data_IF_643265710096
#
_entry.id   IF_643265710096
#
_cell.length_a   1.000
_cell.length_b   1.000
_cell.length_c   1.000
_cell.angle_alpha   90.00
_cell.angle_beta   90.00
_cell.angle_gamma   90.00
#
_symmetry.space_group_name_H-M   'P 1'
#
loop_
_entity.id
_entity.type
_entity.pdbx_description
1 polymer ?
#
# COMPACT_ATOMS: atom_id res chain seq x y z
N UNK A 1 1.83 -10.84 -1.68
CA UNK A 1 1.20 -11.91 -0.85
C UNK A 1 0.98 -13.14 -1.55
N UNK A 2 1.01 -14.34 -0.54
CA UNK A 2 0.26 -15.65 -1.26
C UNK A 2 -0.67 -16.47 -0.92
N UNK A 3 -1.70 -16.80 -1.59
CA UNK A 3 -3.25 -16.98 -1.08
C UNK A 3 -3.43 -18.52 -1.46
N UNK A 4 -3.61 -18.95 -0.51
CA UNK A 4 -4.47 -20.37 -0.20
C UNK A 4 -6.24 -20.28 -1.29
N UNK A 5 -5.96 -21.65 -2.28
CA UNK A 5 -7.46 -21.81 -2.80
C UNK A 5 -8.15 -22.59 -2.80
N UNK A 6 -9.40 -22.97 -2.26
CA UNK A 6 -9.87 -24.71 -2.14
C UNK A 6 -11.17 -24.06 -2.77
N UNK A 7 -11.27 -25.59 -3.41
CA UNK A 7 -12.20 -25.82 -4.44
C UNK A 7 -12.96 -26.64 -3.25
N UNK A 8 -14.55 -26.58 -3.70
CA UNK A 8 -15.66 -26.99 -2.53
C UNK A 8 -16.30 -27.61 -3.64
N UNK A 9 -15.47 -29.44 -4.37
CA UNK A 9 -16.18 -30.09 -4.81
C UNK A 9 -15.22 -31.06 -5.71
N UNK A 10 -15.45 -32.38 -5.98
CA UNK A 10 -14.07 -32.89 -7.16
C UNK A 10 -14.16 -32.76 -8.24
N UNK A 11 -14.86 -31.40 -8.66
CA UNK A 11 -14.96 -31.59 -10.09
C UNK A 11 -13.29 -30.26 -10.13
N UNK A 12 -12.48 -30.88 -11.02
CA UNK A 12 -11.01 -29.75 -11.56
C UNK A 12 -11.82 -28.81 -11.56
N UNK A 13 -11.11 -27.60 -11.11
CA UNK A 13 -11.23 -25.84 -11.65
C UNK A 13 -9.79 -26.07 -12.84
N UNK A 14 -10.72 -25.50 -13.69
CA UNK A 14 -10.09 -25.27 -15.15
C UNK A 14 -9.02 -23.85 -15.23
N UNK A 15 -9.32 -22.86 -14.48
CA UNK A 15 -9.00 -21.30 -14.05
C UNK A 15 -9.54 -20.66 -13.26
N UNK A 16 -8.68 -19.48 -12.67
CA UNK A 16 -10.25 -18.85 -11.95
C UNK A 16 -9.55 -17.47 -12.13
N UNK A 17 -10.15 -16.71 -12.59
CA UNK A 17 -9.42 -15.11 -12.90
C UNK A 17 -10.06 -14.71 -11.72
N UNK A 18 -9.35 -14.62 -10.41
CA UNK A 18 -9.24 -13.85 -9.21
C UNK A 18 -8.68 -12.50 -9.34
N UNK A 19 -9.67 -11.49 -8.97
CA UNK A 19 -9.72 -10.40 -8.56
C UNK A 19 -9.72 -10.57 -7.18
N UNK A 20 -8.86 -9.24 -6.44
CA UNK A 20 -9.00 -8.96 -4.59
C UNK A 20 -8.46 -7.46 -4.67
N UNK A 21 -9.82 -6.72 -3.68
CA UNK A 21 -9.57 -5.80 -2.96
C UNK A 21 -8.83 -5.36 -2.22
N UNK A 22 -7.39 -5.27 -1.92
CA UNK A 22 -7.17 -4.96 -0.64
C UNK A 22 -7.48 -3.49 0.44
N UNK A 23 -7.58 -3.32 1.36
CA UNK A 23 -7.96 -2.45 2.44
C UNK A 23 -7.10 -2.50 3.44
N UNK A 24 -6.67 -1.05 4.25
CA UNK A 24 -6.65 -0.91 5.58
C UNK A 24 -7.81 -0.63 6.17
N UNK A 25 -6.60 -1.28 7.27
CA UNK A 25 -8.42 -0.95 8.81
C UNK A 25 -7.50 -0.58 9.80
N UNK A 26 -7.59 0.93 9.78
CA UNK A 26 -6.42 1.71 10.60
C UNK A 26 -7.32 1.50 12.63
N UNK A 27 -8.50 1.14 12.59
CA UNK A 27 -9.02 1.11 13.24
C UNK A 27 -8.56 -0.13 14.30
N UNK A 28 -7.86 -1.05 13.84
CA UNK A 28 -7.98 -2.55 14.66
C UNK A 28 -6.69 -2.73 14.66
N UNK A 29 -5.91 -1.47 15.18
CA UNK A 29 -4.11 -1.28 15.67
C UNK A 29 -4.39 0.10 16.53
N UNK A 30 -3.44 0.05 17.47
CA UNK A 30 -3.11 1.27 18.82
C UNK A 30 -2.39 2.50 17.88
N UNK A 31 -1.77 3.52 17.99
CA UNK A 31 -0.57 4.29 17.29
C UNK A 31 -0.57 5.09 18.31
N UNK A 32 1.02 4.99 18.50
CA UNK A 32 2.14 6.21 19.51
C UNK A 32 1.72 7.48 19.43
N UNK A 33 2.35 8.65 20.03
CA UNK A 33 2.44 9.98 19.66
C UNK A 33 2.64 10.39 18.86
N UNK A 34 4.33 9.91 18.49
CA UNK A 34 5.14 9.70 16.92
C UNK A 34 4.26 9.59 15.79
N UNK A 35 3.28 8.49 15.75
CA UNK A 35 2.52 7.67 14.63
C UNK A 35 1.61 8.94 14.54
N UNK A 36 0.96 9.43 15.84
CA UNK A 36 -0.29 9.89 15.38
C UNK A 36 0.11 11.30 14.73
N UNK A 37 1.52 11.64 15.01
CA UNK A 37 1.68 13.27 14.06
C UNK A 37 1.59 13.08 13.12
N UNK A 38 2.51 11.85 12.65
CA UNK A 38 2.60 11.86 11.32
C UNK A 38 1.43 11.37 10.23
N UNK A 39 0.39 11.14 11.35
CA UNK A 39 -0.65 10.86 10.39
C UNK A 39 -1.94 12.08 10.67
N UNK A 40 -1.20 13.25 10.91
CA UNK A 40 -2.36 14.30 10.85
C UNK A 40 -3.27 14.84 9.73
N UNK A 41 -2.02 14.45 8.59
CA UNK A 41 -2.43 14.69 7.26
C UNK A 41 -3.71 13.95 6.37
N UNK A 42 -3.86 12.69 7.34
CA UNK A 42 -4.46 11.62 7.11
C UNK A 42 -6.34 11.96 8.13
N UNK A 43 -5.96 11.56 9.42
CA UNK A 43 -7.08 11.34 9.84
C UNK A 43 -7.72 12.97 10.64
N UNK A 44 -6.58 13.84 10.59
CA UNK A 44 -6.39 15.23 11.31
C UNK A 44 -5.97 15.07 13.04
N UNK A 45 -6.68 15.70 13.91
CA UNK A 45 -6.04 15.17 15.70
C UNK A 45 -6.69 14.41 16.11
N UNK A 46 -5.99 13.50 17.09
CA UNK A 46 -6.50 12.46 17.44
C UNK A 46 -8.09 12.88 18.46
N UNK A 47 -8.63 13.92 18.50
CA UNK A 47 -9.66 14.08 18.87
C UNK A 47 -10.89 13.80 17.98
N UNK A 48 -10.27 14.01 16.53
CA UNK A 48 -11.23 13.57 15.25
C UNK A 48 -11.35 12.51 14.67
N UNK A 49 -10.48 11.57 15.04
CA UNK A 49 -10.15 10.09 14.60
C UNK A 49 -11.23 9.28 14.43
N UNK A 50 -12.49 9.19 15.81
CA UNK A 50 -13.66 8.27 15.91
C UNK A 50 -14.64 9.12 14.80
N UNK A 51 -14.35 9.85 13.91
CA UNK A 51 -15.21 10.56 12.50
C UNK A 51 -14.14 10.12 11.35
N UNK A 52 -12.89 10.18 11.33
CA UNK A 52 -12.29 10.53 9.97
C UNK A 52 -11.24 9.12 9.81
N UNK A 53 -10.86 8.20 10.66
CA UNK A 53 -10.43 6.92 10.79
C UNK A 53 -11.15 5.83 10.25
N UNK A 54 -11.07 5.63 9.06
CA UNK A 54 -12.47 4.79 8.05
C UNK A 54 -11.22 3.81 7.82
N UNK A 55 -11.90 2.87 7.13
CA UNK A 55 -11.14 1.59 6.56
C UNK A 55 -10.97 2.07 4.86
N UNK A 56 -9.41 2.04 4.59
CA UNK A 56 -9.53 2.37 3.11
C UNK A 56 -9.02 1.85 2.09
N UNK A 57 -8.99 1.85 0.64
CA UNK A 57 -8.40 0.95 -0.11
C UNK A 57 -7.06 1.42 -0.16
N UNK A 58 -6.25 0.40 -0.69
CA UNK A 58 -4.83 0.47 -0.54
C UNK A 58 -4.56 0.02 -2.18
N UNK A 59 -5.02 -1.59 -2.42
CA UNK A 59 -4.86 -1.72 -4.09
C UNK A 59 -5.96 -2.37 -4.75
N UNK A 60 -6.19 -2.27 -5.75
CA UNK A 60 -6.95 -3.52 -6.69
C UNK A 60 -5.67 -4.32 -7.26
N UNK A 61 -5.97 -5.55 -6.77
CA UNK A 61 -4.57 -6.57 -7.42
C UNK A 61 -5.54 -7.87 -7.91
N UNK A 62 -5.26 -8.44 -8.92
CA UNK A 62 -5.28 -9.68 -9.99
C UNK A 62 -4.78 -10.87 -9.97
N UNK A 63 -5.00 -11.70 -9.80
CA UNK A 63 -4.29 -13.38 -10.05
C UNK A 63 -5.12 -14.35 -10.95
N UNK A 64 -4.28 -15.25 -11.94
CA UNK A 64 -4.58 -15.95 -12.40
C UNK A 64 -4.22 -17.30 -12.14
N UNK A 65 -5.23 -17.89 -11.38
CA UNK A 65 -4.85 -19.08 -10.84
C UNK A 65 -5.14 -20.17 -12.07
N UNK A 66 -3.62 -21.47 -12.31
CA UNK A 66 -4.18 -22.24 -13.08
C UNK A 66 -4.91 -23.02 -12.44
N UNK A 67 -5.62 -24.39 -13.45
CA UNK A 67 -6.45 -25.51 -12.84
C UNK A 67 -5.79 -26.38 -12.08
N UNK A 68 -6.38 -26.69 -10.91
CA UNK A 68 -6.13 -27.54 -9.79
C UNK A 68 -7.52 -28.48 -9.70
N UNK A 69 -6.91 -29.43 -8.76
CA UNK A 69 -8.22 -29.77 -7.61
C UNK A 69 -7.45 -29.95 -6.37
N UNK A 70 -9.12 -29.89 -5.46
CA UNK A 70 -9.01 -29.55 -3.82
C UNK A 70 -8.42 -28.22 -3.31
N UNK A 71 -6.96 -28.18 -3.72
CA UNK A 71 -6.76 -26.66 -3.49
C UNK A 71 -5.15 -26.29 -4.04
N UNK A 72 -4.72 -25.44 -4.30
CA UNK A 72 -3.93 -25.15 -4.44
C UNK A 72 -2.83 -22.93 -3.66
N UNK A 73 -1.91 -22.78 -4.22
CA UNK A 73 -1.24 -21.51 -3.46
C UNK A 73 -0.97 -20.88 -4.87
N UNK A 74 -1.35 -19.48 -4.65
CA UNK A 74 -1.21 -18.61 -6.14
C UNK A 74 -0.62 -17.46 -5.30
N UNK A 75 0.77 -16.56 -6.05
CA UNK A 75 0.83 -14.93 -5.98
C UNK A 75 0.03 -14.45 -6.28
N UNK A 76 0.04 -13.87 -5.79
CA UNK A 76 -0.71 -12.17 -5.40
C UNK A 76 -0.16 -10.93 -5.32
N UNK A 77 0.36 -10.54 -6.81
CA UNK A 77 1.21 -9.16 -6.41
C UNK A 77 0.35 -8.10 -5.67
N UNK A 78 1.51 -7.97 -4.59
CA UNK A 78 1.25 -6.59 -4.03
C UNK A 78 1.84 -4.92 -4.46
N UNK A 79 1.23 -4.49 -5.44
CA UNK A 79 2.48 -2.99 -5.57
C UNK A 79 2.40 -2.30 -4.69
N UNK A 80 3.52 -1.59 -4.53
CA UNK A 80 4.08 -0.89 -3.15
C UNK A 80 4.45 0.88 -4.19
N UNK A 81 3.99 1.85 -3.77
CA UNK A 81 4.27 2.73 -4.18
C UNK A 81 4.94 3.81 -3.24
N UNK A 82 6.07 4.24 -3.23
CA UNK A 82 6.51 5.28 -2.41
C UNK A 82 6.02 6.53 -2.41
N UNK A 83 4.94 7.02 -3.81
CA UNK A 83 4.14 8.42 -3.74
C UNK A 83 3.79 8.59 -2.66
N UNK A 84 4.42 9.94 -1.67
CA UNK A 84 3.41 10.37 -0.51
C UNK A 84 2.62 10.97 -0.99
N UNK A 85 1.91 11.41 -2.03
CA UNK A 85 0.60 11.66 -2.10
C UNK A 85 -0.95 10.35 -2.34
N UNK A 86 -0.43 9.46 -2.19
CA UNK A 86 -1.36 7.90 -1.73
C UNK A 86 -1.51 7.89 -0.88
N UNK A 87 -2.50 8.19 -0.06
CA UNK A 87 -3.04 8.02 1.18
C UNK A 87 -2.22 6.92 2.43
N UNK A 88 -2.21 5.60 1.20
CA UNK A 88 -1.55 4.70 1.76
C UNK A 88 -0.47 3.99 2.26
N UNK A 89 0.01 4.67 1.34
CA UNK A 89 1.61 5.36 1.19
C UNK A 89 2.02 6.10 2.55
N UNK A 90 0.70 7.48 2.66
CA UNK A 90 1.41 8.51 3.97
C UNK A 90 1.65 7.79 4.92
N UNK A 91 0.30 6.78 5.04
CA UNK A 91 -0.15 5.87 6.30
C UNK A 91 0.78 4.73 6.83
N UNK A 92 1.27 4.19 5.55
CA UNK A 92 2.64 3.11 5.85
C UNK A 92 3.59 3.87 6.22
N UNK A 93 3.92 4.96 5.90
CA UNK A 93 5.45 5.37 6.35
C UNK A 93 5.27 6.33 7.98
N UNK A 94 3.91 6.74 8.30
CA UNK A 94 3.82 7.32 9.14
C UNK A 94 4.31 6.11 10.46
N UNK A 95 3.93 4.62 10.32
CA UNK A 95 3.88 3.43 10.98
C UNK A 95 5.49 3.58 11.57
N UNK A 96 5.86 3.42 12.89
CA UNK A 96 7.23 2.68 13.53
C UNK A 96 7.08 0.95 13.57
N UNK A 97 5.93 0.53 14.32
CA UNK A 97 5.94 -0.70 14.84
C UNK A 97 4.84 -1.40 14.69
N UNK A 98 4.38 -2.87 15.07
CA UNK A 98 3.26 -2.99 15.15
C UNK A 98 2.92 -3.64 13.50
N UNK A 99 1.95 -4.13 13.55
CA UNK A 99 1.11 -4.24 12.07
C UNK A 99 0.10 -3.67 11.67
N UNK A 100 0.10 -3.40 10.21
CA UNK A 100 -0.81 -2.93 9.34
C UNK A 100 -1.76 -3.86 9.03
N UNK A 101 -3.15 -3.65 9.94
CA UNK A 101 -4.62 -4.75 9.35
C UNK A 101 -4.89 -4.61 8.16
N UNK A 102 -4.45 -5.55 7.10
CA UNK A 102 -4.92 -6.01 6.04
C UNK A 102 -6.57 -6.63 5.86
N UNK A 103 -7.18 -6.08 4.70
CA UNK A 103 -8.61 -6.79 4.90
C UNK A 103 -8.43 -7.26 3.06
N UNK A 104 -8.37 -8.43 2.75
CA UNK A 104 -8.60 -9.14 1.42
C UNK A 104 -9.91 -9.38 1.30
N UNK A 105 -10.52 -8.70 0.07
CA UNK A 105 -12.14 -8.91 -0.42
C UNK A 105 -11.75 -9.68 -1.78
N UNK A 106 -11.86 -10.73 -1.80
CA UNK A 106 -12.23 -12.20 -3.06
C UNK A 106 -13.32 -12.24 -3.85
N UNK A 107 -12.87 -11.55 -5.20
CA UNK A 107 -14.13 -11.76 -6.36
C UNK A 107 -13.61 -12.43 -7.99
N UNK A 108 -14.17 -12.35 -8.42
CA UNK A 108 -13.92 -13.27 -9.83
C UNK A 108 -14.36 -14.39 -10.57
N UNK A 109 -13.97 -14.74 -11.26
CA UNK A 109 -14.94 -16.13 -12.37
C UNK A 109 -14.05 -17.16 -11.79
N UNK A 110 -14.65 -18.04 -11.76
CA UNK A 110 -14.51 -19.55 -11.50
C UNK A 110 -14.90 -20.06 -12.70
N UNK A 111 -14.12 -20.76 -13.31
CA UNK A 111 -14.54 -21.32 -15.18
C UNK A 111 -14.15 -23.08 -14.87
N UNK A 112 -15.28 -23.76 -14.49
CA UNK A 112 -14.91 -25.32 -14.27
C UNK A 112 -15.54 -25.96 -15.54
N UNK A 113 -15.17 -27.38 -15.63
CA UNK A 113 -15.24 -28.58 -16.93
C UNK A 113 -16.71 -28.38 -16.64
N UNK A 114 -17.68 -28.28 -18.16
CA UNK A 114 -19.04 -28.86 -18.20
C UNK A 114 -19.36 -29.62 -19.19
N UNK A 115 -20.33 -29.97 -19.12
CA UNK A 115 -21.16 -30.98 -20.21
C UNK A 115 -20.52 -30.66 -21.68
N UNK A 116 -20.49 -30.01 -22.08
CA UNK A 116 -20.09 -29.39 -23.29
C UNK A 116 -19.32 -28.50 -23.66
N UNK A 117 -18.26 -28.34 -22.65
CA UNK A 117 -17.49 -27.20 -22.80
C UNK A 117 -17.07 -26.49 -21.29
N UNK A 118 -17.37 -25.67 -20.97
CA UNK A 118 -17.36 -24.69 -19.75
C UNK A 118 -18.16 -24.19 -19.12
N UNK A 119 -18.31 -24.18 -17.60
CA UNK A 119 -19.46 -23.80 -16.94
C UNK A 119 -18.62 -22.61 -16.13
N UNK A 120 -19.39 -21.49 -15.64
CA UNK A 120 -18.64 -20.37 -15.92
C UNK A 120 -19.76 -20.09 -13.99
N UNK A 121 -18.53 -20.10 -12.71
CA UNK A 121 -19.13 -19.76 -11.80
C UNK A 121 -18.35 -18.63 -11.07
N UNK A 122 -19.16 -17.47 -10.09
CA UNK A 122 -18.17 -16.54 -9.55
C UNK A 122 -18.15 -16.63 -8.28
N UNK A 123 -16.74 -16.29 -8.10
CA UNK A 123 -16.23 -16.58 -6.56
C UNK A 123 -17.54 -15.80 -5.80
N UNK A 124 -17.74 -16.54 -4.74
CA UNK A 124 -18.69 -16.17 -3.64
C UNK A 124 -18.47 -14.69 -3.01
N UNK A 125 -19.37 -14.13 -2.83
CA UNK A 125 -19.39 -12.30 -2.42
C UNK A 125 -18.99 -12.45 -0.76
N UNK A 126 -18.82 -13.55 -0.40
CA UNK A 126 -18.37 -13.49 1.62
C UNK A 126 -16.90 -14.29 1.84
N UNK A 127 -16.51 -14.04 0.21
CA UNK A 127 -14.83 -14.51 0.38
C UNK A 127 -13.84 -13.63 0.49
N UNK A 128 -13.88 -13.50 1.96
CA UNK A 128 -12.56 -12.41 2.80
C UNK A 128 -11.59 -13.42 3.27
N UNK A 129 -10.48 -12.30 4.02
CA UNK A 129 -9.37 -12.72 4.74
C UNK A 129 -8.61 -11.49 5.18
N UNK A 130 -8.22 -11.96 6.28
CA UNK A 130 -7.51 -11.01 7.33
C UNK A 130 -5.87 -11.11 7.76
N UNK A 131 -5.17 -10.20 7.25
CA UNK A 131 -3.51 -10.55 7.50
C UNK A 131 -2.95 -9.08 8.48
N UNK A 132 -2.23 -9.11 9.44
CA UNK A 132 -2.08 -8.29 10.32
C UNK A 132 -0.47 -8.27 9.89
N UNK A 133 -0.45 -7.41 8.59
CA UNK A 133 0.97 -7.30 8.05
C UNK A 133 2.19 -6.60 9.13
N UNK A 134 3.26 -7.36 9.32
CA UNK A 134 4.20 -6.71 10.30
C UNK A 134 4.71 -5.03 9.73
N UNK A 135 4.59 -4.21 10.05
CA UNK A 135 5.14 -2.80 9.79
C UNK A 135 6.73 -2.77 9.35
N UNK A 136 7.34 -4.17 9.81
CA UNK A 136 8.74 -4.39 9.80
C UNK A 136 8.46 -4.78 8.03
N UNK A 137 7.63 -5.37 7.56
CA UNK A 137 7.65 -5.76 6.36
C UNK A 137 7.90 -4.79 4.89
N UNK A 138 6.94 -3.40 5.45
CA UNK A 138 6.91 -2.28 4.32
C UNK A 138 8.23 -1.85 4.46
N UNK A 139 8.84 -1.49 5.91
CA UNK A 139 9.89 -0.72 5.86
C UNK A 139 11.21 -1.39 5.36
N UNK A 140 11.50 -2.55 5.51
CA UNK A 140 12.61 -3.54 5.13
C UNK A 140 12.15 -3.54 3.21
N UNK A 141 10.85 -3.33 2.36
CA UNK A 141 10.81 -3.26 1.57
C UNK A 141 11.32 -1.94 0.66
N UNK A 142 11.08 -0.48 1.59
CA UNK A 142 11.16 0.43 1.47
C UNK A 142 12.88 0.87 1.36
N UNK A 143 13.68 0.34 2.78
CA UNK A 143 14.97 0.37 2.53
C UNK A 143 15.54 -0.01 1.53
N UNK A 144 15.00 -1.18 0.73
CA UNK A 144 15.84 -2.16 -0.05
C UNK A 144 16.03 -1.20 -1.48
N UNK A 145 14.88 -0.68 -1.73
CA UNK A 145 14.18 0.25 -3.12
C UNK A 145 14.68 1.46 -3.00
N UNK A 146 15.19 2.10 -1.72
CA UNK A 146 15.14 3.29 -1.67
C UNK A 146 16.53 3.79 -0.63
N UNK A 147 17.30 2.81 -0.11
CA UNK A 147 18.30 3.06 0.74
C UNK A 147 18.72 4.32 1.27
N UNK A 148 18.82 4.96 2.42
CA UNK A 148 19.20 6.25 2.92
C UNK A 148 18.44 7.15 1.70
N UNK A 149 17.41 7.15 1.06
CA UNK A 149 16.75 8.38 0.04
C UNK A 149 15.50 8.67 0.01
N UNK A 150 14.53 9.33 -0.26
CA UNK A 150 13.48 9.54 -0.57
C UNK A 150 13.46 10.10 -1.56
N UNK A 151 11.28 9.68 -2.28
CA UNK A 151 11.45 10.52 -3.31
C UNK A 151 10.24 11.31 -2.44
N UNK A 152 10.60 13.14 -3.99
CA UNK A 152 9.73 13.95 -3.00
C UNK A 152 9.13 14.47 -4.23
N UNK A 153 7.57 14.58 -4.62
CA UNK A 153 7.39 15.27 -5.30
C UNK A 153 7.38 16.66 -5.27
N UNK A 154 7.38 17.21 -6.31
CA UNK A 154 7.41 18.88 -6.36
C UNK A 154 6.73 19.30 -7.79
N UNK A 155 5.85 20.20 -7.37
CA UNK A 155 5.97 21.20 -8.93
C UNK A 155 6.64 21.50 -9.92
N UNK A 156 6.31 21.58 -10.63
CA UNK A 156 7.30 21.97 -11.75
C UNK A 156 8.40 22.97 -11.79
N UNK A 157 7.42 24.29 -11.27
CA UNK A 157 7.85 25.45 -11.18
C UNK A 157 8.66 25.49 -9.79
N UNK A 158 8.44 24.61 -8.80
CA UNK A 158 9.10 24.10 -7.37
C UNK A 158 10.46 23.79 -8.13
N UNK A 159 10.76 22.82 -8.76
CA UNK A 159 11.52 22.48 -9.17
C UNK A 159 12.55 22.85 -10.21
N UNK A 160 12.35 23.96 -11.54
CA UNK A 160 12.85 25.04 -11.38
C UNK A 160 13.81 26.22 -10.57
N UNK A 161 12.85 26.67 -9.66
CA UNK A 161 13.17 27.17 -8.92
C UNK A 161 14.34 26.59 -8.21
N UNK A 162 14.58 25.54 -7.56
CA UNK A 162 15.21 24.63 -6.86
C UNK A 162 16.71 24.48 -7.81
N UNK A 163 16.46 24.43 -8.78
CA UNK A 163 17.55 24.34 -10.01
C UNK A 163 18.19 25.69 -10.16
N UNK A 164 17.33 26.12 -10.33
CA UNK A 164 18.44 28.06 -10.33
C UNK A 164 18.76 28.71 -8.62
N UNK A 165 18.22 28.48 -8.17
CA UNK A 165 19.03 28.30 -6.81
C UNK A 165 20.20 27.70 -6.26
N UNK A 166 20.30 26.45 -6.73
CA UNK A 166 21.20 25.63 -6.35
C UNK A 166 22.20 26.09 -7.79
N UNK A 167 22.10 26.53 -8.89
CA UNK A 167 23.42 26.81 -9.40
C UNK A 167 23.53 28.52 -9.37
N UNK A 168 22.96 29.48 -8.69
CA UNK A 168 23.40 30.89 -7.99
C UNK A 168 24.09 30.37 -6.85
N UNK A 169 24.05 29.77 -5.90
CA UNK A 169 24.73 28.90 -5.01
C UNK A 169 25.98 28.25 -4.89
N UNK A 170 26.08 27.95 -6.41
CA UNK A 170 27.10 26.97 -6.80
C UNK A 170 27.35 25.51 -5.94
N UNK A 171 25.54 25.06 -5.62
CA UNK A 171 25.74 23.47 -5.00
C UNK A 171 25.64 22.38 -5.78
N UNK A 172 25.96 21.59 -5.27
CA UNK A 172 26.27 20.21 -5.57
C UNK A 172 25.28 19.67 -6.19
N UNK A 173 23.96 19.12 -5.38
CA UNK A 173 23.12 18.66 -5.51
C UNK A 173 21.66 19.52 -5.09
N UNK A 174 20.86 18.74 -5.41
CA UNK A 174 18.83 19.73 -5.00
C UNK A 174 19.29 18.96 -3.40
N UNK A 175 19.68 17.62 -2.71
CA UNK A 175 19.34 17.90 -1.73
C UNK A 175 20.72 18.90 -0.80
N UNK A 176 21.58 19.48 -1.10
CA UNK A 176 22.61 20.65 -0.75
C UNK A 176 22.05 21.96 -0.57
N UNK A 177 21.21 22.20 -2.59
CA UNK A 177 19.89 23.55 -2.10
C UNK A 177 18.89 23.40 -1.11
N UNK A 178 18.35 22.07 -0.64
CA UNK A 178 16.83 21.98 0.18
C UNK A 178 17.55 21.88 1.64
N UNK A 179 18.88 21.68 1.83
CA UNK A 179 19.46 21.22 3.14
C UNK A 179 19.82 23.06 3.55
N UNK A 180 20.18 23.74 2.52
CA UNK A 180 20.71 25.36 2.88
C UNK A 180 19.92 25.71 3.04
N UNK A 181 18.27 25.87 1.86
CA UNK A 181 16.97 26.42 2.58
C UNK A 181 17.08 26.09 4.11
N UNK A 182 16.80 24.56 4.34
CA UNK A 182 15.83 24.03 5.75
C UNK A 182 16.98 24.97 6.76
N UNK A 183 18.44 25.33 6.58
CA UNK A 183 19.32 25.64 7.19
C UNK A 183 19.00 27.55 7.91
N UNK A 184 18.31 28.15 6.62
CA UNK A 184 18.22 29.68 6.65
C UNK A 184 17.01 29.87 7.50
N UNK A 185 15.97 28.88 7.00
CA UNK A 185 14.77 28.85 7.80
C UNK A 185 14.70 28.96 9.08
N UNK A 186 15.10 27.88 10.03
CA UNK A 186 15.43 27.68 10.96
C UNK A 186 16.19 28.35 11.94
N UNK A 187 17.40 29.32 11.33
CA UNK A 187 17.62 30.73 11.76
C UNK A 187 16.83 31.51 12.04
N UNK A 188 15.72 32.13 11.31
CA UNK A 188 14.68 32.90 10.99
C UNK A 188 13.69 32.40 12.41
N UNK A 189 13.47 31.46 12.53
CA UNK A 189 12.72 31.42 13.48
C UNK A 189 13.22 31.24 15.21
N UNK A 190 14.54 31.60 15.55
CA UNK A 190 15.41 32.18 16.61
C UNK A 190 15.30 33.49 17.01
#
# INVERSE_FOLDING_TARGET
ARVGVAAIGDEPIHTIALRCQVRIDPLRRNYSDEEAEGLTDLFGTRDRWATTQHTFLWQHTTAMVQGFRGATQVDLPLECTYDFEVSSAKYLHALRDGTVPLQFLFSGTVFVKGARGFSVQQVPWDREDRFDMPVSVWRNLIDQHFPNTGWLRLDRDTVDALDRYRSVHGLLSHDHAIASLLARASEDVR
#
